data_IF_744518869317
#
_entry.id   IF_744518869317
#
_cell.length_a   1.000
_cell.length_b   1.000
_cell.length_c   1.000
_cell.angle_alpha   90.00
_cell.angle_beta   90.00
_cell.angle_gamma   90.00
#
_symmetry.space_group_name_H-M   'P 1'
#
loop_
_entity.id
_entity.type
_entity.pdbx_description
1 polymer ?
#
# COMPACT_ATOMS: atom_id res chain seq x y z
N UNK A 1 13.21 3.43 2.18
CA UNK A 1 11.74 3.38 2.89
C UNK A 1 11.14 2.88 3.31
N UNK A 2 10.51 2.62 4.73
CA UNK A 2 9.30 1.63 4.65
C UNK A 2 8.21 1.86 4.83
N UNK A 3 7.72 1.35 3.48
CA UNK A 3 6.62 2.12 2.70
C UNK A 3 5.39 0.95 2.81
N UNK A 4 4.41 0.92 3.97
CA UNK A 4 3.41 -0.03 3.96
C UNK A 4 2.17 1.02 4.04
N UNK A 5 0.67 0.45 2.73
CA UNK A 5 -0.22 0.40 2.86
C UNK A 5 -1.63 -0.08 2.58
N UNK A 6 -1.10 -1.31 2.59
CA UNK A 6 -1.72 -2.53 2.56
C UNK A 6 -2.23 -2.66 0.84
N UNK A 7 -2.69 -3.72 1.11
CA UNK A 7 -2.85 -4.59 -0.66
C UNK A 7 -4.20 -3.58 -1.14
N UNK A 8 -5.64 -3.54 -0.10
CA UNK A 8 -6.25 -2.97 -0.61
C UNK A 8 -6.38 -1.89 -1.01
N UNK A 9 -6.04 -0.52 0.31
CA UNK A 9 -5.58 0.85 -0.32
C UNK A 9 -4.40 1.36 -2.08
N UNK A 10 -3.97 0.14 -1.88
CA UNK A 10 -2.84 0.18 -2.73
C UNK A 10 -3.84 -0.30 -3.95
N UNK A 11 -4.53 -0.95 -4.10
CA UNK A 11 -5.56 -0.95 -5.77
C UNK A 11 -6.17 -0.26 -5.66
N UNK A 12 -7.16 0.64 -4.55
CA UNK A 12 -8.00 1.35 -5.03
C UNK A 12 -7.25 2.60 -5.03
N UNK A 13 -6.09 2.96 -5.00
CA UNK A 13 -4.90 4.51 -5.30
C UNK A 13 -4.40 4.01 -6.96
N UNK A 14 -4.74 3.19 -7.26
CA UNK A 14 -4.37 2.85 -8.45
C UNK A 14 -5.88 3.38 -9.02
N UNK A 15 -6.84 2.74 -8.63
CA UNK A 15 -7.79 2.59 -9.51
C UNK A 15 -8.55 4.44 -9.43
N UNK A 16 -8.32 5.03 -8.21
CA UNK A 16 -8.17 6.25 -8.54
C UNK A 16 -8.08 6.63 -9.85
N UNK A 17 -6.91 6.85 -10.93
CA UNK A 17 -6.65 7.32 -11.74
C UNK A 17 -8.19 6.98 -13.38
N UNK A 18 -8.09 5.83 -12.86
CA UNK A 18 -9.24 5.03 -14.01
C UNK A 18 -10.80 5.47 -14.01
N UNK A 19 -11.16 6.02 -12.58
CA UNK A 19 -12.63 6.36 -11.82
C UNK A 19 -12.62 8.13 -12.49
N UNK A 20 -13.95 7.62 -13.14
CA UNK A 20 -14.34 8.93 -14.03
C UNK A 20 -14.74 10.14 -13.91
N UNK A 21 -15.64 10.19 -12.07
CA UNK A 21 -16.02 11.20 -11.72
C UNK A 21 -14.98 12.10 -11.10
N UNK A 22 -13.50 11.55 -11.19
CA UNK A 22 -12.25 11.97 -10.61
C UNK A 22 -12.16 13.57 -11.57
N UNK A 23 -11.60 14.59 -11.10
CA UNK A 23 -11.53 15.75 -12.40
C UNK A 23 -9.76 15.13 -12.72
N UNK A 24 -9.72 15.35 -14.29
CA UNK A 24 -8.20 15.06 -14.89
C UNK A 24 -7.44 16.04 -13.75
N UNK A 25 -7.96 17.52 -13.36
CA UNK A 25 -6.57 18.47 -12.32
C UNK A 25 -6.18 17.61 -11.11
N UNK A 26 -7.53 16.90 -10.46
CA UNK A 26 -7.26 16.33 -9.16
C UNK A 26 -5.87 15.14 -9.51
N UNK A 27 -6.30 14.31 -10.54
CA UNK A 27 -6.00 13.06 -11.39
C UNK A 27 -4.03 13.60 -11.39
N UNK A 28 -3.94 14.80 -12.06
CA UNK A 28 -2.75 15.16 -12.46
C UNK A 28 -1.99 16.24 -11.16
N UNK A 29 -2.74 16.77 -9.90
CA UNK A 29 -2.29 16.74 -8.83
C UNK A 29 -1.46 15.88 -7.80
N UNK A 30 -2.39 14.83 -7.75
CA UNK A 30 -1.76 13.60 -6.99
C UNK A 30 -0.37 13.13 -7.90
N UNK A 31 -1.10 12.86 -9.28
CA UNK A 31 0.36 12.28 -9.62
C UNK A 31 1.97 13.54 -9.55
N UNK A 32 1.50 14.79 -9.87
CA UNK A 32 2.65 15.30 -9.62
C UNK A 32 3.36 15.37 -7.96
N UNK A 33 2.33 14.97 -7.12
CA UNK A 33 2.51 14.78 -5.78
C UNK A 33 3.25 13.86 -5.63
N UNK A 34 2.99 12.39 -6.23
CA UNK A 34 3.63 11.07 -6.20
C UNK A 34 5.10 11.19 -7.12
N UNK A 35 4.65 11.79 -8.02
CA UNK A 35 6.26 12.02 -8.95
C UNK A 35 7.25 12.78 -7.50
N UNK A 36 6.75 14.00 -6.96
CA UNK A 36 7.59 14.75 -6.47
C UNK A 36 7.99 13.76 -5.12
N UNK A 37 7.80 12.73 -4.58
CA UNK A 37 7.94 11.93 -3.42
C UNK A 37 8.81 10.55 -4.36
N UNK A 38 8.48 10.37 -5.27
CA UNK A 38 9.28 9.49 -5.71
C UNK A 38 10.62 9.85 -6.30
N UNK A 39 10.70 11.05 -7.15
CA UNK A 39 11.82 12.15 -7.23
C UNK A 39 12.86 12.36 -5.56
N UNK A 40 11.84 12.47 -4.30
CA UNK A 40 12.78 12.59 -3.22
C UNK A 40 13.44 11.41 -2.41
N UNK A 41 12.69 10.23 -3.02
CA UNK A 41 13.14 8.85 -2.59
C UNK A 41 14.94 8.60 -2.77
N UNK A 42 14.80 9.07 -4.28
CA UNK A 42 16.22 9.20 -4.79
C UNK A 42 17.27 9.78 -4.92
N UNK A 43 16.57 11.22 -5.41
CA UNK A 43 17.31 12.43 -5.17
C UNK A 43 17.65 12.76 -3.90
N UNK A 44 19.02 12.87 -3.67
CA UNK A 44 19.59 13.70 -2.68
C UNK A 44 19.47 14.89 -2.37
N UNK A 45 19.76 15.96 -2.87
CA UNK A 45 18.97 17.07 -2.93
C UNK A 45 17.26 17.71 -2.64
N UNK A 46 16.33 17.00 -2.69
CA UNK A 46 15.06 16.55 -2.41
C UNK A 46 14.92 16.24 -0.78
N UNK A 47 15.85 15.10 -0.55
CA UNK A 47 15.84 14.13 0.44
C UNK A 47 16.61 15.13 1.75
N UNK A 48 17.35 16.04 1.56
CA UNK A 48 18.38 17.01 2.46
C UNK A 48 16.82 18.24 2.56
N UNK A 49 16.19 18.46 1.43
CA UNK A 49 15.26 19.28 2.17
C UNK A 49 13.99 19.12 3.12
N UNK A 50 13.45 17.70 3.23
CA UNK A 50 13.02 17.34 3.49
C UNK A 50 13.49 16.84 5.60
N UNK A 51 14.75 16.99 5.52
CA UNK A 51 15.43 16.84 6.74
C UNK A 51 16.17 18.11 7.01
N UNK A 52 15.85 19.12 6.42
CA UNK A 52 16.19 20.78 7.13
C UNK A 52 17.57 20.80 6.76
N UNK A 53 18.13 20.53 5.35
CA UNK A 53 19.52 21.06 4.99
C UNK A 53 20.56 19.98 5.67
N UNK A 54 20.12 19.41 6.55
CA UNK A 54 21.08 18.68 7.22
C UNK A 54 20.93 16.91 6.75
N UNK A 55 22.23 16.40 6.90
CA UNK A 55 22.09 15.05 6.52
C UNK A 55 21.95 14.25 7.47
N UNK A 56 21.11 13.04 6.98
CA UNK A 56 19.83 12.41 7.87
C UNK A 56 21.04 11.63 8.72
N UNK A 57 20.40 11.64 10.07
CA UNK A 57 21.33 10.83 11.53
C UNK A 57 20.21 9.85 11.62
N UNK A 58 20.52 8.60 11.50
CA UNK A 58 19.58 7.48 11.65
C UNK A 58 18.89 6.83 11.17
N UNK A 59 17.65 8.15 10.58
CA UNK A 59 16.94 7.44 10.15
C UNK A 59 16.33 8.40 8.63
N UNK A 60 16.64 7.71 7.59
CA UNK A 60 16.39 7.99 6.42
C UNK A 60 14.65 8.10 5.98
N UNK A 61 14.15 8.74 5.37
CA UNK A 61 13.19 9.12 4.77
C UNK A 61 12.05 9.54 5.77
N UNK A 62 12.38 10.01 6.70
CA UNK A 62 10.95 10.30 7.76
C UNK A 62 10.12 10.49 7.02
N UNK A 63 9.82 11.50 5.87
CA UNK A 63 8.45 11.88 4.99
C UNK A 63 8.09 10.51 4.55
N UNK A 64 8.46 9.49 5.03
CA UNK A 64 7.90 8.41 3.93
C UNK A 64 6.23 7.95 4.20
N UNK A 65 6.01 8.42 5.52
CA UNK A 65 4.33 8.11 5.82
C UNK A 65 3.40 8.87 5.24
N UNK A 66 3.80 10.32 4.75
CA UNK A 66 3.09 11.29 3.76
C UNK A 66 2.72 10.75 2.75
N UNK A 67 4.09 9.82 1.94
CA UNK A 67 3.79 9.20 0.52
C UNK A 67 2.83 8.19 0.98
N UNK A 68 2.42 7.55 2.12
CA UNK A 68 1.47 6.90 2.60
C UNK A 68 0.05 6.96 2.69
N UNK A 69 0.23 8.26 3.64
CA UNK A 69 -1.37 9.07 3.64
C UNK A 69 -2.05 9.75 2.04
N UNK A 70 -0.71 9.97 1.54
CA UNK A 70 -1.48 10.75 -0.14
C UNK A 70 -2.00 9.08 -0.79
N UNK A 71 -1.33 8.18 -1.21
CA UNK A 71 -2.38 6.71 -0.95
C UNK A 71 -3.08 6.23 0.03
N UNK A 72 -3.43 6.66 0.73
CA UNK A 72 -4.99 6.30 1.50
C UNK A 72 -5.62 7.85 1.48
N UNK A 73 -5.81 8.56 1.24
CA UNK A 73 -6.40 9.30 0.61
C UNK A 73 -6.93 9.10 -0.83
N UNK A 74 -6.53 8.76 -1.43
CA UNK A 74 -6.60 8.70 -2.93
C UNK A 74 -7.40 6.95 -3.10
N UNK A 75 -6.99 6.34 -2.31
CA UNK A 75 -8.42 5.05 -2.07
C UNK A 75 -9.33 5.14 -1.09
N UNK A 76 -9.72 6.36 -0.29
CA UNK A 76 -11.08 6.54 -0.07
C UNK A 76 -12.00 7.71 -0.70
N UNK A 77 -11.22 8.51 -1.90
CA UNK A 77 -11.67 9.02 -2.76
C UNK A 77 -12.45 8.01 -3.82
N UNK A 78 -11.23 6.60 -4.19
CA UNK A 78 -11.93 6.35 -5.00
C UNK A 78 -12.98 5.31 -4.40
N UNK A 79 -13.09 4.44 -2.69
CA UNK A 79 -14.13 4.31 -2.03
C UNK A 79 -15.09 4.64 -1.99
N UNK A 80 -15.42 6.61 -2.00
CA UNK A 80 -16.52 6.99 -2.36
C UNK A 80 -17.14 6.45 -3.00
N UNK A 81 -16.77 6.68 -4.39
CA UNK A 81 -16.90 6.26 -6.04
C UNK A 81 -17.06 4.70 -6.15
N UNK A 82 -17.44 3.87 -5.13
CA UNK A 82 -17.24 2.24 -5.27
C UNK A 82 -18.09 2.02 -6.54
N UNK A 83 -19.44 2.62 -6.21
CA UNK A 83 -20.79 2.04 -7.17
C UNK A 83 -20.46 2.38 -9.08
N UNK A 84 -18.77 3.08 -8.89
CA UNK A 84 -18.55 3.15 -10.46
C UNK A 84 -17.39 1.90 -11.22
N UNK A 85 -17.11 1.80 -9.63
CA UNK A 85 -16.61 0.28 -10.19
C UNK A 85 -17.16 -0.62 -10.73
N UNK A 86 -16.24 -1.12 -12.05
CA UNK A 86 -16.68 -2.62 -12.36
C UNK A 86 -15.95 -3.80 -12.25
N UNK A 87 -16.34 -5.03 -12.45
CA UNK A 87 -15.77 -5.99 -12.05
C UNK A 87 -14.46 -6.15 -13.02
N UNK A 88 -14.09 -5.35 -14.35
CA UNK A 88 -13.09 -5.40 -14.99
C UNK A 88 -11.80 -4.71 -14.51
N UNK A 89 -11.87 -3.93 -14.20
CA UNK A 89 -11.63 -2.81 -13.50
C UNK A 89 -10.50 -3.62 -12.42
N UNK A 90 -11.19 -4.02 -11.57
CA UNK A 90 -11.00 -5.01 -10.11
C UNK A 90 -9.70 -6.04 -11.00
N UNK A 91 -10.30 -6.96 -12.07
CA UNK A 91 -9.68 -8.11 -12.88
C UNK A 91 -8.41 -7.40 -12.99
N UNK A 92 -8.15 -6.30 -13.84
CA UNK A 92 -7.58 -5.96 -14.48
C UNK A 92 -6.10 -5.05 -13.59
N UNK A 93 -6.53 -4.81 -12.39
CA UNK A 93 -5.24 -4.16 -11.17
C UNK A 93 -4.93 -5.45 -10.52
N UNK A 94 -5.82 -6.13 -10.20
CA UNK A 94 -5.45 -7.68 -9.62
C UNK A 94 -4.33 -8.37 -10.24
N UNK A 95 -4.83 -8.51 -11.51
CA UNK A 95 -3.67 -8.85 -12.61
C UNK A 95 -2.17 -7.82 -13.16
N UNK A 96 -2.85 -6.87 -12.85
CA UNK A 96 -1.40 -6.03 -12.98
C UNK A 96 -0.44 -5.90 -11.73
N UNK A 97 -0.98 -6.16 -10.14
CA UNK A 97 -0.33 -6.20 -8.76
C UNK A 97 0.40 -7.67 -8.92
N UNK A 98 -0.19 -8.57 -9.06
CA UNK A 98 0.07 -10.01 -9.56
C UNK A 98 1.53 -10.07 -10.15
N UNK A 99 1.33 -9.81 -11.78
CA UNK A 99 2.46 -9.85 -12.13
C UNK A 99 3.68 -8.98 -11.67
N UNK A 100 2.84 -7.48 -11.42
CA UNK A 100 4.32 -6.78 -10.55
C UNK A 100 5.12 -7.82 -9.41
N UNK A 101 4.24 -8.26 -8.48
CA UNK A 101 4.46 -8.75 -7.64
C UNK A 101 5.39 -10.42 -7.91
N UNK A 102 4.84 -10.89 -9.45
CA UNK A 102 5.72 -11.89 -9.58
C UNK A 102 7.24 -12.13 -10.26
N UNK A 103 7.16 -10.26 -10.85
CA UNK A 103 8.51 -9.92 -11.78
C UNK A 103 9.05 -9.96 -10.37
N UNK A 104 8.93 -9.08 -9.41
CA UNK A 104 9.64 -8.90 -7.86
C UNK A 104 10.14 -10.03 -7.35
N UNK A 105 9.58 -11.64 -7.66
CA UNK A 105 10.05 -12.82 -6.72
C UNK A 105 11.30 -12.99 -7.99
N UNK A 106 10.99 -13.18 -9.16
CA UNK A 106 11.88 -13.55 -10.28
C UNK A 106 12.61 -13.31 -10.09
N UNK A 107 12.54 -11.64 -10.44
CA UNK A 107 14.02 -10.72 -10.74
C UNK A 107 14.73 -10.35 -9.81
N UNK A 108 13.92 -9.88 -8.85
CA UNK A 108 14.43 -9.07 -7.50
C UNK A 108 14.69 -10.47 -6.76
N UNK A 109 16.40 -10.62 -6.51
CA UNK A 109 16.89 -11.51 -5.57
C UNK A 109 17.09 -11.04 -4.27
N UNK A 110 15.81 -10.70 -3.55
CA UNK A 110 15.83 -9.69 -2.51
C UNK A 110 15.75 -11.05 -1.26
N UNK A 111 16.89 -11.48 -0.53
CA UNK A 111 17.48 -12.10 0.55
C UNK A 111 16.33 -11.78 1.68
N UNK A 112 15.81 -10.19 2.03
CA UNK A 112 14.70 -10.07 2.69
C UNK A 112 13.46 -10.56 2.82
N UNK A 113 12.99 -11.29 1.66
CA UNK A 113 11.16 -11.99 1.18
C UNK A 113 11.36 -13.16 1.74
N UNK A 114 10.78 -12.80 3.14
CA UNK A 114 10.59 -14.74 3.49
C UNK A 114 9.22 -15.52 2.47
N UNK A 115 9.46 -16.41 2.53
CA UNK A 115 8.25 -16.91 1.77
C UNK A 115 6.78 -17.54 2.17
N UNK A 116 6.70 -16.86 3.62
CA UNK A 116 5.53 -17.04 4.38
C UNK A 116 4.90 -15.73 4.37
N UNK A 117 5.73 -14.01 4.36
CA UNK A 117 4.76 -13.30 3.51
C UNK A 117 4.66 -12.73 2.30
N UNK A 118 5.02 -13.91 1.51
CA UNK A 118 5.15 -13.73 0.29
C UNK A 118 3.83 -14.57 0.51
N UNK A 119 3.26 -15.71 0.43
CA UNK A 119 1.56 -16.76 1.07
C UNK A 119 0.94 -15.63 1.37
N UNK A 120 1.11 -14.96 2.27
CA UNK A 120 0.35 -14.02 2.98
C UNK A 120 -0.39 -12.84 2.18
N UNK A 121 0.71 -12.38 1.58
CA UNK A 121 -0.19 -11.11 0.54
C UNK A 121 -0.51 -12.09 -0.78
N UNK A 122 -0.63 -13.28 -0.89
CA UNK A 122 -1.38 -13.46 -1.91
C UNK A 122 -2.41 -14.04 -1.04
N UNK A 123 -2.91 -14.38 -0.26
CA UNK A 123 -4.20 -14.80 0.64
C UNK A 123 -4.85 -13.77 0.71
N UNK A 124 -4.07 -12.66 1.05
CA UNK A 124 -4.75 -10.88 1.12
C UNK A 124 -5.33 -11.08 -0.13
N UNK A 125 -4.61 -10.53 -1.29
CA UNK A 125 -4.64 -10.17 -2.31
C UNK A 125 -6.28 -11.48 -2.72
N UNK A 126 -6.54 -12.53 -2.90
CA UNK A 126 -7.21 -13.54 -3.10
C UNK A 126 -8.75 -12.69 -2.39
N UNK A 127 -8.59 -12.68 -1.29
CA UNK A 127 -9.75 -12.50 0.00
C UNK A 127 -10.33 -10.63 -0.82
N UNK A 128 -9.55 -10.19 -0.89
CA UNK A 128 -10.02 -8.95 -1.06
C UNK A 128 -10.37 -9.21 -2.64
N UNK A 129 -9.70 -9.62 -3.51
CA UNK A 129 -10.13 -9.72 -5.03
C UNK A 129 -11.76 -10.00 -5.32
N UNK A 130 -11.80 -11.46 -3.94
CA UNK A 130 -13.30 -11.97 -3.97
C UNK A 130 -14.10 -11.07 -3.36
N UNK A 131 -14.01 -10.40 -2.53
CA UNK A 131 -14.69 -9.28 -1.29
C UNK A 131 -15.41 -8.44 -2.44
N UNK A 132 -14.61 -8.05 -3.46
CA UNK A 132 -14.96 -6.93 -4.29
C UNK A 132 -15.60 -7.57 -5.61
N UNK A 133 -14.89 -8.49 -6.21
CA UNK A 133 -16.24 -8.52 -7.35
C UNK A 133 -17.72 -9.34 -6.64
N UNK A 134 -17.47 -9.72 -5.21
CA UNK A 134 -18.82 -10.05 -4.88
C UNK A 134 -19.61 -8.68 -4.52
N UNK A 135 -19.09 -7.46 -4.26
CA UNK A 135 -19.83 -6.14 -3.68
C UNK A 135 -20.05 -5.57 -4.92
N UNK A 136 -19.24 -5.57 -6.14
CA UNK A 136 -19.53 -5.12 -7.63
C UNK A 136 -20.52 -5.90 -8.28
N UNK A 137 -20.78 -6.94 -8.08
CA UNK A 137 -21.94 -8.00 -8.39
C UNK A 137 -22.96 -7.69 -7.49
N UNK A 138 -23.18 -6.92 -6.20
CA UNK A 138 -24.18 -6.33 -5.20
C UNK A 138 -24.79 -7.89 -4.55
N UNK A 139 -24.24 -8.93 -4.88
CA UNK A 139 -24.04 -10.08 -3.50
C UNK A 139 -24.17 -10.23 -2.14
N UNK A 140 -23.17 -9.18 -2.37
CA UNK A 140 -23.22 -8.33 -0.67
C UNK A 140 -23.55 -6.84 -0.44
N UNK A 141 -24.26 -6.53 0.48
CA UNK A 141 -24.67 -5.10 0.81
C UNK A 141 -23.58 -4.25 0.97
N UNK A 142 -23.72 -2.68 0.52
CA UNK A 142 -22.58 -2.08 1.12
C UNK A 142 -21.71 -2.00 2.43
N UNK A 143 -23.16 -2.12 3.47
CA UNK A 143 -22.54 -1.90 4.79
C UNK A 143 -21.76 -3.34 5.43
N UNK A 144 -22.37 -4.16 4.35
CA UNK A 144 -21.39 -5.81 4.99
C UNK A 144 -19.85 -5.43 4.02
N UNK A 145 -19.94 -5.26 3.26
CA UNK A 145 -19.12 -4.95 2.20
C UNK A 145 -17.90 -4.15 3.20
N UNK A 146 -18.56 -3.01 3.39
CA UNK A 146 -17.14 -1.92 4.51
C UNK A 146 -17.17 -2.49 5.74
N UNK A 147 -18.02 -3.65 6.53
CA UNK A 147 -17.00 -4.45 7.65
C UNK A 147 -16.76 -5.14 7.44
N UNK A 148 -16.74 -6.01 6.31
CA UNK A 148 -15.61 -7.23 6.29
C UNK A 148 -14.17 -6.67 5.80
N UNK A 149 -14.17 -5.40 4.83
CA UNK A 149 -13.46 -4.35 4.42
C UNK A 149 -12.78 -3.86 5.28
N UNK A 150 -13.02 -3.42 6.58
CA UNK A 150 -12.48 -2.97 7.51
C UNK A 150 -11.72 -4.35 8.57
N UNK A 151 -12.60 -5.15 8.71
CA UNK A 151 -11.94 -6.63 9.64
C UNK A 151 -10.55 -6.69 9.00
N UNK A 152 -10.40 -7.11 7.39
CA UNK A 152 -9.01 -7.69 6.89
C UNK A 152 -8.50 -6.52 6.63
N UNK A 153 -8.64 -5.59 6.59
CA UNK A 153 -7.48 -4.24 6.47
C UNK A 153 -7.17 -4.11 7.83
N UNK A 154 -7.94 -4.14 8.99
CA UNK A 154 -7.10 -4.37 10.33
C UNK A 154 -6.37 -5.71 10.49
N UNK A 155 -6.81 -6.63 10.28
CA UNK A 155 -5.84 -8.15 10.19
C UNK A 155 -4.81 -7.95 9.51
N UNK A 156 -4.26 -7.97 8.30
CA UNK A 156 -3.53 -7.29 7.52
C UNK A 156 -2.57 -6.44 8.19
N UNK A 157 -2.73 -5.39 8.63
CA UNK A 157 -1.74 -4.30 9.03
C UNK A 157 -1.47 -4.91 10.78
N UNK A 158 -2.53 -5.63 11.10
CA UNK A 158 -1.83 -6.20 12.53
C UNK A 158 -0.56 -7.09 12.11
N UNK A 159 -0.82 -8.04 11.10
CA UNK A 159 0.11 -9.61 10.76
C UNK A 159 1.22 -8.65 10.28
N UNK A 160 1.11 -7.61 9.41
CA UNK A 160 2.79 -6.68 9.14
C UNK A 160 3.02 -6.49 10.21
N UNK A 161 2.25 -5.30 11.13
CA UNK A 161 2.87 -5.13 11.79
C UNK A 161 3.78 -6.18 12.88
N UNK A 162 3.33 -7.12 13.32
CA UNK A 162 3.86 -7.95 14.51
C UNK A 162 5.04 -8.34 13.02
N UNK A 163 5.17 -8.80 12.01
CA UNK A 163 6.61 -9.23 11.18
C UNK A 163 7.49 -8.06 11.62
N UNK A 164 7.03 -7.11 11.42
CA UNK A 164 8.32 -5.77 11.05
C UNK A 164 8.97 -5.64 12.35
N UNK A 165 7.97 -5.78 13.90
CA UNK A 165 8.61 -5.90 15.13
C UNK A 165 9.73 -7.25 15.63
N UNK A 166 9.10 -8.10 14.63
CA UNK A 166 9.94 -9.34 15.10
C UNK A 166 11.22 -9.55 14.29
N UNK A 167 11.09 -8.67 13.26
CA UNK A 167 12.30 -8.26 12.05
C UNK A 167 12.61 -7.18 13.22
N UNK A 168 12.47 -6.76 13.52
CA UNK A 168 13.46 -5.12 14.43
C UNK A 168 14.42 -6.35 15.30
N UNK A 169 13.25 -6.89 16.18
CA UNK A 169 14.15 -7.61 17.30
C UNK A 169 14.92 -8.69 17.15
N UNK A 170 15.19 -9.11 15.68
CA UNK A 170 16.56 -9.88 15.48
C UNK A 170 17.29 -9.12 14.63
N UNK A 171 17.13 -7.92 13.89
CA UNK A 171 18.54 -7.27 13.93
C UNK A 171 18.91 -6.31 14.49
N UNK A 172 18.20 -5.79 15.64
CA UNK A 172 18.71 -5.18 16.77
C UNK A 172 18.66 -6.20 18.15
N UNK A 173 19.84 -6.52 18.66
CA UNK A 173 20.11 -7.34 20.00
C UNK A 173 19.55 -6.17 20.98
N UNK A 174 19.14 -6.07 21.17
CA UNK A 174 18.22 -5.23 22.47
C UNK A 174 18.61 -6.36 23.45
N UNK A 175 19.37 -5.70 24.36
CA UNK A 175 19.91 -6.13 25.79
C UNK A 175 18.75 -6.63 26.76
N UNK A 176 18.66 -7.89 26.89
CA UNK A 176 18.00 -8.00 27.62
C UNK A 176 18.14 -6.99 29.13
N UNK A 177 16.69 -6.38 29.31
CA UNK A 177 16.90 -6.07 30.66
C UNK A 177 16.20 -6.61 31.68
N UNK A 178 17.48 -7.28 32.10
CA UNK A 178 17.41 -7.77 33.89
C UNK A 178 17.21 -7.13 34.66
N UNK A 179 16.28 -6.29 35.26
CA UNK A 179 16.12 -5.54 35.95
C UNK A 179 16.20 -6.36 37.54
#
# INVERSE_FOLDING_TARGET
PMIYVGMMPLALAILFFFTKSIRLRSKFAFLGIIAFFVASFYLQALDLLWQGMHSPNMFLHRYAFLFSLLLVLMALETLSRWEEIKTWHILTISLFLITGFLDTLIFGHYKYVMTSQVMLTFLFGLAYLILSINSVRKWISAHLFVIILFVFMTVEAGVNALYQVQGIQKEWNFANRDY
#
